data_IF_682989091785
#
_entry.id   IF_682989091785
#
_cell.length_a   1.000
_cell.length_b   1.000
_cell.length_c   1.000
_cell.angle_alpha   90.00
_cell.angle_beta   90.00
_cell.angle_gamma   90.00
#
_symmetry.space_group_name_H-M   'P 1'
#
loop_
_entity.id
_entity.type
_entity.pdbx_description
1 polymer ?
#
# COMPACT_ATOMS: atom_id res chain seq x y z
N UNK A 1 -20.64 -35.24 -20.79
CA UNK A 1 -21.24 -34.42 -19.90
C UNK A 1 -20.91 -32.57 -20.39
N UNK A 2 -20.94 -32.06 -21.30
CA UNK A 2 -20.87 -31.21 -21.65
C UNK A 2 -21.63 -29.94 -21.04
N UNK A 3 -20.96 -29.14 -20.19
CA UNK A 3 -21.39 -27.60 -19.29
C UNK A 3 -22.07 -26.99 -20.43
N UNK A 4 -23.45 -26.42 -20.57
CA UNK A 4 -23.84 -25.44 -20.97
C UNK A 4 -23.34 -24.41 -20.39
N UNK A 5 -22.49 -23.12 -21.05
CA UNK A 5 -22.57 -21.82 -20.72
C UNK A 5 -23.94 -21.01 -20.55
N UNK A 6 -23.77 -20.68 -19.37
CA UNK A 6 -24.81 -19.33 -18.87
C UNK A 6 -24.58 -18.56 -19.67
N UNK A 7 -25.69 -18.01 -21.02
CA UNK A 7 -25.61 -16.89 -21.45
C UNK A 7 -26.49 -15.75 -20.51
N UNK A 8 -25.48 -14.78 -20.22
CA UNK A 8 -26.03 -13.33 -19.26
C UNK A 8 -27.19 -13.11 -20.44
N UNK A 9 -27.93 -12.61 -19.70
CA UNK A 9 -29.21 -11.77 -20.23
C UNK A 9 -28.82 -10.22 -20.66
N UNK A 10 -29.61 -9.37 -20.95
CA UNK A 10 -29.44 -7.98 -20.71
C UNK A 10 -30.14 -7.26 -19.74
N UNK A 11 -31.15 -8.54 -19.42
CA UNK A 11 -31.84 -8.00 -18.01
C UNK A 11 -30.97 -7.99 -16.85
N UNK A 12 -30.69 -9.34 -16.97
CA UNK A 12 -29.39 -9.32 -15.66
C UNK A 12 -28.60 -8.64 -15.49
N UNK A 13 -27.84 -8.09 -16.51
CA UNK A 13 -26.76 -7.00 -16.78
C UNK A 13 -27.20 -5.55 -16.31
N UNK A 14 -28.60 -5.09 -16.23
CA UNK A 14 -29.53 -4.02 -16.08
C UNK A 14 -29.58 -4.20 -14.63
N UNK A 15 -30.38 -5.00 -14.35
CA UNK A 15 -30.42 -5.35 -12.88
C UNK A 15 -29.17 -5.47 -11.87
N UNK A 16 -28.02 -5.64 -12.21
CA UNK A 16 -26.92 -5.59 -11.79
C UNK A 16 -26.32 -3.68 -11.67
N UNK A 17 -26.80 -2.99 -12.90
CA UNK A 17 -26.44 -1.91 -13.31
C UNK A 17 -27.49 -0.91 -11.89
N UNK A 18 -28.16 -1.79 -11.79
CA UNK A 18 -29.10 -0.55 -10.95
C UNK A 18 -29.36 -1.05 -9.80
N UNK A 19 -28.30 -2.18 -9.14
CA UNK A 19 -28.14 -2.14 -7.86
C UNK A 19 -26.79 -1.42 -7.69
N UNK A 20 -25.96 -1.30 -8.72
CA UNK A 20 -24.92 -0.42 -8.38
C UNK A 20 -24.76 1.04 -8.30
N UNK A 21 -26.19 1.27 -9.28
CA UNK A 21 -27.13 2.96 -9.17
C UNK A 21 -27.69 3.38 -7.82
N UNK A 22 -28.55 2.33 -7.33
CA UNK A 22 -28.78 2.15 -5.72
C UNK A 22 -27.66 2.51 -4.67
N UNK A 23 -26.98 1.44 -4.91
CA UNK A 23 -25.91 1.14 -3.03
C UNK A 23 -24.78 2.73 -3.41
N UNK A 24 -24.67 3.37 -4.63
CA UNK A 24 -23.44 4.23 -5.34
C UNK A 24 -23.88 5.84 -5.75
N UNK A 25 -24.99 5.65 -6.06
CA UNK A 25 -26.07 6.81 -6.78
C UNK A 25 -25.31 7.08 -8.30
N UNK A 26 -26.32 7.29 -8.61
CA UNK A 26 -26.12 7.60 -10.57
C UNK A 26 -25.03 7.86 -10.45
N UNK A 27 -24.75 9.55 -10.10
CA UNK A 27 -23.22 10.29 -10.82
C UNK A 27 -21.75 8.92 -10.61
N UNK A 28 -21.88 8.55 -9.55
CA UNK A 28 -20.81 7.40 -9.11
C UNK A 28 -21.01 5.95 -9.93
N UNK A 29 -22.21 5.62 -9.87
CA UNK A 29 -22.09 4.62 -11.09
C UNK A 29 -21.85 4.69 -12.32
N UNK A 30 -22.43 5.76 -12.78
CA UNK A 30 -21.52 6.28 -14.28
C UNK A 30 -19.90 6.39 -13.94
N UNK A 31 -19.37 7.61 -12.73
CA UNK A 31 -18.37 6.94 -12.97
C UNK A 31 -17.52 5.88 -12.91
N UNK A 32 -17.93 4.71 -12.30
CA UNK A 32 -17.52 2.97 -12.53
C UNK A 32 -17.49 2.92 -13.31
N UNK A 33 -18.76 2.84 -13.81
CA UNK A 33 -18.74 2.23 -15.74
C UNK A 33 -17.85 3.06 -16.88
N UNK A 34 -17.44 4.09 -16.68
CA UNK A 34 -16.56 5.00 -17.37
C UNK A 34 -14.90 4.27 -17.10
N UNK A 35 -15.18 4.45 -16.25
CA UNK A 35 -13.74 3.66 -15.53
C UNK A 35 -13.33 2.11 -16.14
N UNK A 36 -14.57 1.25 -16.13
CA UNK A 36 -14.81 -0.34 -16.10
C UNK A 36 -14.42 -0.16 -17.90
N UNK A 37 -15.08 1.17 -18.71
CA UNK A 37 -15.12 0.53 -20.15
C UNK A 37 -14.04 1.12 -21.22
N UNK A 38 -13.37 1.75 -20.04
CA UNK A 38 -11.69 2.01 -20.90
C UNK A 38 -11.84 3.41 -21.49
N UNK A 39 -12.06 4.36 -20.94
CA UNK A 39 -11.58 5.89 -20.88
C UNK A 39 -10.43 5.86 -20.68
N UNK A 40 -9.03 6.64 -21.28
CA UNK A 40 -7.79 6.39 -21.08
C UNK A 40 -7.56 7.36 -19.92
N UNK A 41 -6.86 6.18 -18.74
CA UNK A 41 -6.25 6.80 -17.52
C UNK A 41 -5.73 7.88 -17.61
N UNK A 42 -5.99 8.39 -16.90
CA UNK A 42 -5.38 10.09 -16.97
C UNK A 42 -4.33 9.64 -15.50
N UNK A 43 -2.73 10.60 -16.12
CA UNK A 43 -1.87 10.42 -15.02
C UNK A 43 -1.89 10.75 -13.87
N UNK A 44 -3.38 11.21 -13.17
CA UNK A 44 -3.70 11.48 -11.99
C UNK A 44 -3.26 10.43 -11.12
N UNK A 45 -3.45 9.42 -11.44
CA UNK A 45 -3.78 8.01 -10.92
C UNK A 45 -2.89 7.87 -9.87
N UNK A 46 -1.61 8.23 -10.24
CA UNK A 46 -0.08 7.79 -10.02
C UNK A 46 0.12 8.18 -9.12
N UNK A 47 -0.02 9.58 -8.47
CA UNK A 47 0.05 10.00 -7.27
C UNK A 47 -0.51 9.63 -6.30
N UNK A 48 -2.03 9.42 -6.82
CA UNK A 48 -2.80 8.72 -5.56
C UNK A 48 -2.53 7.60 -4.93
N UNK A 49 -2.07 6.32 -6.08
CA UNK A 49 -1.32 4.88 -5.97
C UNK A 49 -0.13 4.81 -5.16
N UNK A 50 0.37 6.14 -5.41
CA UNK A 50 1.96 5.93 -4.28
C UNK A 50 1.18 6.36 -2.68
N UNK A 51 0.18 7.84 -2.90
CA UNK A 51 -0.14 7.90 -1.88
C UNK A 51 -0.69 6.73 -0.91
N UNK A 52 -1.66 6.07 -1.69
CA UNK A 52 -2.43 4.62 -0.80
C UNK A 52 -1.50 3.68 -0.44
N UNK A 53 0.17 3.10 -1.13
CA UNK A 53 0.99 2.61 -0.98
C UNK A 53 1.84 2.94 0.04
N UNK A 54 1.96 4.38 0.45
CA UNK A 54 3.05 4.62 1.55
C UNK A 54 1.86 4.73 2.43
N UNK A 55 1.05 4.99 2.63
CA UNK A 55 -0.10 5.09 3.54
C UNK A 55 -0.25 2.99 4.44
N UNK A 56 -0.90 2.35 3.01
CA UNK A 56 -0.45 0.92 3.40
C UNK A 56 0.59 0.52 4.17
N UNK A 57 1.73 0.90 3.73
CA UNK A 57 3.53 0.67 4.08
C UNK A 57 3.18 0.78 5.55
N UNK A 58 2.94 1.98 5.48
CA UNK A 58 2.95 2.72 6.97
C UNK A 58 2.52 1.94 8.05
N UNK A 59 1.18 2.14 7.86
CA UNK A 59 0.04 1.52 8.58
C UNK A 59 0.21 -0.45 8.93
N UNK A 60 0.37 -0.61 8.04
CA UNK A 60 0.79 -2.62 8.02
C UNK A 60 2.31 -2.83 8.73
N UNK A 61 2.95 -1.71 8.32
CA UNK A 61 4.45 -1.96 9.41
C UNK A 61 4.44 -1.35 10.69
N UNK A 62 3.51 -0.48 10.68
CA UNK A 62 3.45 0.10 12.31
C UNK A 62 2.64 -1.27 12.86
N UNK A 63 1.57 -1.78 12.08
CA UNK A 63 0.72 -2.85 12.93
C UNK A 63 1.91 -4.29 13.18
N UNK A 64 2.16 -4.88 12.26
CA UNK A 64 3.18 -5.94 12.04
C UNK A 64 4.26 -5.83 13.11
N UNK A 65 5.04 -5.01 13.29
CA UNK A 65 5.93 -4.19 14.47
C UNK A 65 5.38 -4.34 15.58
N UNK A 66 4.02 -4.01 15.73
CA UNK A 66 3.44 -3.90 17.26
C UNK A 66 3.99 -2.24 17.77
N UNK A 67 4.24 -1.13 16.99
CA UNK A 67 4.65 -0.05 17.46
C UNK A 67 2.88 0.56 17.26
N UNK A 68 2.91 0.87 18.58
CA UNK A 68 1.85 1.27 18.99
C UNK A 68 1.52 3.36 18.92
N UNK A 69 0.31 3.03 18.60
CA UNK A 69 0.67 5.20 18.56
C UNK A 69 0.29 5.22 20.19
N UNK A 70 1.43 6.10 20.43
CA UNK A 70 1.17 6.66 21.90
C UNK A 70 0.96 8.27 20.90
N UNK A 71 0.24 9.39 21.84
CA UNK A 71 -0.06 10.74 21.58
C UNK A 71 1.46 11.32 21.69
N UNK A 72 2.84 10.73 21.71
CA UNK A 72 3.86 11.64 21.50
C UNK A 72 4.49 10.64 20.66
N UNK A 73 4.75 11.25 18.93
CA UNK A 73 5.05 11.13 18.05
C UNK A 73 6.82 10.79 17.89
N UNK A 74 7.25 10.22 19.25
CA UNK A 74 8.94 9.70 19.32
C UNK A 74 8.77 8.83 20.23
N UNK A 75 7.96 7.77 19.79
CA UNK A 75 8.45 6.66 20.73
C UNK A 75 10.05 6.13 20.09
N UNK A 76 11.19 5.82 20.56
CA UNK A 76 12.50 5.21 20.13
C UNK A 76 12.12 3.91 20.61
N UNK A 77 11.02 3.50 20.93
CA UNK A 77 11.24 1.98 21.33
C UNK A 77 11.94 0.98 19.92
N UNK A 78 11.96 -0.56 19.97
CA UNK A 78 12.79 -0.72 19.30
C UNK A 78 11.88 -1.17 17.84
N UNK A 79 10.68 -1.22 18.16
CA UNK A 79 9.70 -1.63 17.46
C UNK A 79 9.00 -0.55 16.80
N UNK A 80 9.10 0.38 16.67
CA UNK A 80 9.20 1.63 16.53
C UNK A 80 10.25 2.15 15.08
N UNK A 81 11.32 1.73 16.08
CA UNK A 81 12.11 2.10 15.36
C UNK A 81 11.94 0.93 13.87
N UNK A 82 12.13 0.06 14.52
CA UNK A 82 12.52 -1.83 13.02
C UNK A 82 11.09 -1.19 12.32
N UNK A 83 9.97 -0.74 12.76
CA UNK A 83 8.83 0.05 11.94
C UNK A 83 8.99 1.10 11.11
N UNK A 84 9.99 1.79 11.27
CA UNK A 84 10.34 2.99 11.05
C UNK A 84 11.34 2.47 10.13
N UNK A 85 12.54 1.88 9.86
CA UNK A 85 13.50 2.22 9.36
C UNK A 85 12.71 0.67 7.92
N UNK A 86 12.00 -0.04 8.28
CA UNK A 86 11.24 -1.39 7.79
C UNK A 86 10.07 -0.21 6.32
N UNK A 87 9.39 0.50 7.28
CA UNK A 87 9.06 1.32 6.20
C UNK A 87 9.63 2.41 4.65
N UNK A 88 10.74 3.38 5.42
CA UNK A 88 11.99 3.68 4.37
C UNK A 88 12.10 3.05 3.17
N UNK A 89 12.59 1.74 4.11
CA UNK A 89 13.23 0.75 3.27
C UNK A 89 12.27 0.47 1.93
N UNK A 90 11.15 0.31 2.30
CA UNK A 90 10.00 -0.66 1.74
C UNK A 90 9.20 0.66 0.16
N UNK A 91 9.43 1.92 1.11
CA UNK A 91 8.97 2.92 -0.01
C UNK A 91 9.94 3.27 -0.90
N UNK A 92 11.26 3.13 -0.07
CA UNK A 92 12.18 3.10 -0.91
C UNK A 92 12.38 2.63 -2.70
N UNK A 93 12.00 0.97 -2.16
CA UNK A 93 12.02 -0.10 -2.76
C UNK A 93 10.90 0.05 -4.22
N UNK A 94 9.68 0.45 -3.57
CA UNK A 94 8.67 0.14 -4.64
C UNK A 94 8.10 1.50 -4.68
N UNK A 95 8.50 2.82 -4.64
CA UNK A 95 8.36 3.79 -5.50
C UNK A 95 9.35 4.91 -5.60
N UNK A 96 9.16 6.00 -6.92
CA UNK A 96 10.60 6.79 -7.33
C UNK A 96 10.62 7.74 -6.55
N UNK A 97 10.16 7.95 -4.73
CA UNK A 97 10.39 8.76 -3.97
C UNK A 97 11.88 8.81 -3.29
N UNK A 98 12.30 10.11 -3.57
CA UNK A 98 13.36 10.14 -3.36
C UNK A 98 13.23 10.65 -1.40
N UNK A 99 14.60 10.15 -1.02
CA UNK A 99 14.54 10.52 0.44
C UNK A 99 14.28 11.82 1.10
N UNK A 100 14.33 12.76 0.32
CA UNK A 100 14.02 13.96 0.75
C UNK A 100 12.28 14.12 0.69
N UNK A 101 11.42 13.71 -0.19
CA UNK A 101 10.07 13.26 -0.65
C UNK A 101 9.66 12.67 0.94
N UNK A 102 10.42 11.74 1.12
CA UNK A 102 9.99 10.57 2.02
C UNK A 102 10.26 11.48 3.11
N UNK A 103 11.39 12.35 3.71
CA UNK A 103 10.94 13.27 4.87
C UNK A 103 10.32 14.12 5.07
N UNK A 104 9.79 14.00 3.96
CA UNK A 104 8.60 15.63 3.81
C UNK A 104 7.76 14.91 4.74
N UNK A 105 7.17 13.56 4.02
CA UNK A 105 5.72 12.55 4.34
C UNK A 105 5.45 12.74 5.91
N UNK A 106 7.05 12.49 6.26
CA UNK A 106 7.26 12.07 8.11
C UNK A 106 7.66 13.16 8.55
N UNK A 107 7.82 14.27 8.38
CA UNK A 107 8.62 15.40 9.28
C UNK A 107 9.90 14.88 9.33
N UNK A 108 10.52 14.11 8.92
CA UNK A 108 11.70 13.74 9.15
C UNK A 108 12.84 14.80 7.98
N UNK A 109 13.97 15.18 8.89
CA UNK A 109 15.46 15.22 7.67
C UNK A 109 15.59 14.25 6.26
N UNK A 110 16.10 14.67 5.45
CA UNK A 110 16.81 13.55 4.15
C UNK A 110 17.85 12.78 4.60
N UNK A 111 18.39 13.16 5.97
CA UNK A 111 19.56 12.19 6.63
C UNK A 111 19.36 11.02 7.52
N UNK A 112 17.94 11.40 8.28
CA UNK A 112 17.21 11.07 9.13
C UNK A 112 16.75 9.54 8.41
N UNK A 113 15.61 9.96 7.10
CA UNK A 113 15.60 9.12 6.19
C UNK A 113 16.65 8.09 5.43
N UNK A 114 17.75 8.62 5.23
CA UNK A 114 18.82 7.57 5.10
C UNK A 114 19.43 7.00 5.64
N UNK A 115 19.90 7.55 7.03
CA UNK A 115 20.13 6.68 8.23
C UNK A 115 19.22 5.19 8.14
N UNK A 116 17.82 5.45 8.72
CA UNK A 116 17.27 4.42 9.08
C UNK A 116 16.96 3.62 7.93
N UNK A 117 16.75 3.98 6.29
CA UNK A 117 16.76 3.52 4.88
C UNK A 117 17.96 2.12 4.69
N UNK A 118 19.07 2.72 5.56
CA UNK A 118 20.49 2.33 5.19
C UNK A 118 20.53 0.77 6.37
N UNK A 119 20.34 1.60 7.56
CA UNK A 119 20.02 0.82 9.06
C UNK A 119 19.43 -0.83 8.34
N UNK A 120 18.16 -0.52 8.21
CA UNK A 120 17.44 -1.53 7.22
C UNK A 120 18.26 -3.07 6.50
N UNK A 121 19.01 -1.61 5.56
CA UNK A 121 19.60 -2.84 4.74
C UNK A 121 20.80 -3.45 5.62
N UNK A 122 21.63 -2.39 6.40
CA UNK A 122 22.39 -3.38 7.14
C UNK A 122 21.64 -5.04 7.86
N UNK A 123 20.47 -4.70 8.36
CA UNK A 123 19.60 -5.59 9.36
C UNK A 123 19.80 -7.05 8.47
N UNK A 124 18.95 -6.33 7.47
CA UNK A 124 18.70 -7.37 5.81
C UNK A 124 20.12 -7.67 5.41
N UNK A 125 21.18 -7.41 5.67
CA UNK A 125 22.45 -8.07 5.13
C UNK A 125 22.79 -9.21 5.84
N UNK A 126 22.07 -9.06 7.09
CA UNK A 126 22.64 -10.22 8.56
C UNK A 126 21.99 -11.02 8.80
N UNK A 127 21.30 -11.70 8.15
CA UNK A 127 19.49 -11.89 8.41
C UNK A 127 19.51 -13.10 9.46
N UNK A 128 20.79 -14.28 9.78
CA UNK A 128 20.56 -14.88 11.23
C UNK A 128 20.65 -14.18 12.72
N UNK A 129 21.00 -13.15 12.83
CA UNK A 129 20.89 -12.35 13.90
C UNK A 129 19.69 -11.53 14.00
N UNK A 130 18.95 -11.61 12.93
CA UNK A 130 17.80 -10.90 12.88
C UNK A 130 16.26 -11.33 12.76
N UNK A 131 16.44 -13.13 13.52
CA UNK A 131 15.39 -13.52 12.71
C UNK A 131 13.75 -12.96 13.35
N UNK A 132 13.41 -12.58 14.04
CA UNK A 132 12.17 -12.37 14.66
C UNK A 132 11.63 -11.09 13.50
N UNK A 133 12.52 -10.10 13.37
CA UNK A 133 12.59 -9.06 12.13
C UNK A 133 12.61 -9.51 11.17
N UNK A 134 13.33 -10.29 10.96
CA UNK A 134 13.11 -11.14 9.23
C UNK A 134 12.26 -11.63 8.66
N UNK A 135 11.25 -12.34 9.89
CA UNK A 135 10.26 -13.14 9.58
C UNK A 135 8.97 -12.06 9.35
N UNK A 136 8.67 -10.64 10.24
CA UNK A 136 8.27 -9.93 10.08
C UNK A 136 8.26 -8.86 8.87
N UNK A 137 9.04 -8.83 8.24
CA UNK A 137 10.03 -8.04 7.45
C UNK A 137 9.32 -8.76 6.18
N UNK A 138 9.47 -10.10 5.99
CA UNK A 138 9.04 -10.61 5.12
C UNK A 138 7.40 -11.19 4.70
N UNK A 139 6.57 -10.97 5.88
CA UNK A 139 5.07 -11.13 5.59
C UNK A 139 5.04 -9.28 5.36
N UNK A 140 5.57 -8.69 5.92
CA UNK A 140 5.09 -7.23 5.35
C UNK A 140 5.17 -6.97 4.07
N UNK A 141 6.54 -7.28 3.41
CA UNK A 141 7.13 -7.51 1.80
C UNK A 141 6.03 -8.10 1.04
N UNK A 142 5.71 -9.14 1.35
CA UNK A 142 4.62 -10.22 0.90
C UNK A 142 3.66 -9.18 0.72
N UNK A 143 3.22 -8.80 1.84
CA UNK A 143 1.52 -7.87 1.78
C UNK A 143 2.03 -6.93 1.09
N UNK A 144 2.38 -6.26 0.81
CA UNK A 144 3.20 -5.11 0.22
C UNK A 144 3.36 -5.05 -1.13
N UNK A 145 3.74 -6.72 -2.04
CA UNK A 145 3.22 -7.08 -3.53
C UNK A 145 2.31 -7.23 -3.59
N UNK A 146 1.00 -8.13 -2.76
CA UNK A 146 -0.25 -8.26 -2.43
C UNK A 146 -1.11 -6.95 -2.58
N UNK A 147 -0.55 -5.96 -2.11
CA UNK A 147 -1.43 -4.98 -2.39
C UNK A 147 -1.03 -3.81 -3.57
N UNK A 148 0.25 -4.31 -3.99
CA UNK A 148 0.36 -3.51 -5.49
C UNK A 148 -0.15 -4.35 -6.52
N UNK A 149 -0.34 -5.86 -6.50
CA UNK A 149 -1.19 -6.22 -7.75
C UNK A 149 -2.15 -6.35 -7.14
N UNK A 150 -3.49 -5.20 -6.65
CA UNK A 150 -4.30 -4.48 -6.12
C UNK A 150 -4.95 -3.46 -7.03
N UNK A 151 -4.08 -2.72 -6.80
CA UNK A 151 -3.89 -1.26 -7.31
C UNK A 151 -3.35 -1.47 -8.30
N UNK A 152 -2.96 -1.87 -9.09
CA UNK A 152 -2.63 -2.27 -10.58
C UNK A 152 -3.26 -2.10 -11.61
#
# INVERSE_FOLDING_TARGET
MEQKKKEHSYSELQREIDKLITKFGMTKAITIVHHLSGEPRSVKNEKQKVQLLVTFITTESRRLFGCEVSVTDHENTKECLDARMTTYHLIKTYTDLSYSQIGKRFGQSKRAVIHHHNKCKDVLSIPQFHKSFMSTYHLLERNVIQFLAKIN
#
